data_IF_155865592008
#
_entry.id   IF_155865592008
#
_cell.length_a   1.000
_cell.length_b   1.000
_cell.length_c   1.000
_cell.angle_alpha   90.00
_cell.angle_beta   90.00
_cell.angle_gamma   90.00
#
_symmetry.space_group_name_H-M   'P 1'
#
loop_
_entity.id
_entity.type
_entity.pdbx_description
1 polymer ?
#
# COMPACT_ATOMS: atom_id res chain seq x y z
N UNK A 1 6.69 -21.09 -30.40
CA UNK A 1 6.85 -20.82 -28.92
C UNK A 1 8.21 -20.58 -28.17
N UNK A 2 8.84 -19.16 -27.63
CA UNK A 2 9.83 -19.68 -27.06
C UNK A 2 10.05 -20.47 -25.41
N UNK A 3 11.46 -20.93 -25.74
CA UNK A 3 11.78 -21.70 -24.19
C UNK A 3 11.38 -20.97 -23.14
N UNK A 4 10.66 -20.79 -22.18
CA UNK A 4 10.30 -20.13 -20.93
C UNK A 4 11.33 -19.77 -20.56
N UNK A 5 12.48 -20.58 -20.01
CA UNK A 5 13.72 -20.62 -19.63
C UNK A 5 14.79 -19.18 -20.63
N UNK A 6 14.42 -19.03 -21.64
CA UNK A 6 15.18 -18.28 -22.33
C UNK A 6 14.44 -16.86 -22.37
N UNK A 7 13.09 -16.42 -22.10
CA UNK A 7 12.42 -15.55 -21.87
C UNK A 7 12.65 -14.87 -20.18
N UNK A 8 13.03 -15.97 -19.47
CA UNK A 8 12.97 -15.40 -17.80
C UNK A 8 14.87 -14.66 -18.05
N UNK A 9 15.53 -15.16 -18.94
CA UNK A 9 16.93 -15.11 -18.73
C UNK A 9 16.87 -13.25 -19.84
N UNK A 10 16.10 -13.14 -20.49
CA UNK A 10 16.23 -11.96 -21.23
C UNK A 10 15.27 -10.68 -20.50
N UNK A 11 14.54 -10.92 -19.90
CA UNK A 11 13.89 -10.09 -18.67
C UNK A 11 15.20 -9.72 -17.50
N UNK A 12 15.97 -10.76 -17.33
CA UNK A 12 16.77 -10.31 -16.22
C UNK A 12 17.95 -9.70 -16.43
N UNK A 13 18.27 -9.67 -18.29
CA UNK A 13 19.57 -8.89 -18.59
C UNK A 13 18.98 -7.66 -19.21
N UNK A 14 17.62 -7.35 -19.24
CA UNK A 14 17.13 -5.75 -19.47
C UNK A 14 16.83 -4.94 -17.83
N UNK A 15 16.66 -6.01 -17.05
CA UNK A 15 16.79 -5.49 -15.32
C UNK A 15 18.22 -5.20 -15.11
N UNK A 16 19.39 -5.47 -15.48
CA UNK A 16 20.68 -5.20 -15.13
C UNK A 16 20.65 -3.95 -16.54
N UNK A 17 20.16 -3.95 -17.45
CA UNK A 17 20.82 -2.82 -18.08
C UNK A 17 20.00 -1.71 -17.68
N UNK A 18 18.47 -1.13 -17.37
CA UNK A 18 17.91 -0.61 -16.64
C UNK A 18 18.33 -0.07 -14.95
N UNK A 19 19.09 -0.81 -14.51
CA UNK A 19 19.22 -0.37 -13.05
C UNK A 19 20.84 0.49 -13.05
N UNK A 20 21.38 0.18 -14.36
CA UNK A 20 22.57 1.21 -14.71
C UNK A 20 22.31 2.68 -15.48
N UNK A 21 22.96 3.50 -14.61
CA UNK A 21 22.94 4.79 -15.19
C UNK A 21 24.10 4.78 -16.37
N UNK A 22 24.28 3.63 -16.90
CA UNK A 22 25.23 4.46 -18.18
C UNK A 22 25.54 2.87 -18.95
N UNK A 23 25.59 3.06 -20.20
CA UNK A 23 25.27 1.78 -21.01
C UNK A 23 26.28 0.62 -20.44
N UNK A 24 25.61 -0.36 -20.65
CA UNK A 24 26.58 -1.57 -20.21
C UNK A 24 26.99 -3.18 -20.86
N UNK A 25 27.95 -3.01 -20.64
CA UNK A 25 28.66 -4.76 -21.56
C UNK A 25 28.15 -6.17 -21.28
N UNK A 26 28.16 -6.64 -22.15
CA UNK A 26 27.86 -7.90 -21.90
C UNK A 26 28.86 -8.82 -20.88
N UNK A 27 30.19 -8.23 -20.32
CA UNK A 27 30.93 -8.90 -19.35
C UNK A 27 30.55 -8.58 -18.45
N UNK A 28 29.98 -7.05 -17.69
CA UNK A 28 29.39 -6.92 -16.48
C UNK A 28 27.93 -7.67 -16.78
N UNK A 29 27.62 -7.38 -17.05
CA UNK A 29 25.82 -8.12 -17.21
C UNK A 29 26.31 -9.53 -17.13
N UNK A 30 27.26 -10.29 -17.47
CA UNK A 30 27.27 -11.62 -17.34
C UNK A 30 27.61 -11.76 -15.30
N UNK A 31 28.40 -10.87 -15.30
CA UNK A 31 29.24 -10.81 -14.04
C UNK A 31 27.82 -10.66 -13.05
N UNK A 32 27.69 -9.89 -13.33
CA UNK A 32 26.14 -8.88 -12.21
C UNK A 32 24.64 -10.15 -12.27
N UNK A 33 24.36 -11.06 -13.61
CA UNK A 33 23.84 -12.46 -13.52
C UNK A 33 23.91 -13.21 -12.52
N UNK A 34 26.08 -13.82 -12.57
CA UNK A 34 26.43 -14.49 -11.50
C UNK A 34 26.16 -14.16 -10.62
N UNK A 35 25.86 -12.73 -9.86
CA UNK A 35 26.08 -12.19 -8.93
C UNK A 35 24.59 -12.61 -7.86
N UNK A 36 23.53 -12.45 -9.14
CA UNK A 36 22.09 -12.95 -8.43
C UNK A 36 21.72 -14.33 -8.81
N UNK A 37 22.43 -15.36 -8.46
CA UNK A 37 22.71 -17.02 -9.04
C UNK A 37 22.43 -17.05 -10.49
N UNK A 38 22.82 -16.43 -11.48
CA UNK A 38 22.09 -17.50 -12.79
C UNK A 38 23.66 -17.30 -13.16
N UNK A 39 23.77 -19.31 -13.65
CA UNK A 39 24.86 -19.34 -14.12
C UNK A 39 24.98 -19.29 -15.56
N UNK A 40 25.66 -18.17 -16.39
CA UNK A 40 25.70 -17.45 -17.34
C UNK A 40 26.92 -16.67 -17.71
N UNK A 41 27.83 -17.23 -19.24
CA UNK A 41 28.47 -16.95 -19.17
C UNK A 41 28.39 -15.50 -20.05
N UNK A 42 29.53 -14.21 -20.62
CA UNK A 42 29.62 -13.66 -21.63
C UNK A 42 29.42 -13.61 -22.51
N UNK A 43 29.67 -14.94 -23.44
CA UNK A 43 29.04 -15.47 -24.84
C UNK A 43 27.44 -15.50 -24.64
N UNK A 44 27.20 -16.61 -23.58
CA UNK A 44 25.57 -16.02 -23.66
C UNK A 44 24.62 -14.99 -23.81
N UNK A 45 25.46 -14.16 -22.48
CA UNK A 45 24.59 -12.67 -22.75
C UNK A 45 25.06 -11.96 -24.20
N UNK A 46 25.81 -11.91 -24.31
CA UNK A 46 25.73 -11.51 -26.11
C UNK A 46 25.15 -12.19 -26.86
N UNK A 47 24.39 -13.71 -27.17
CA UNK A 47 23.48 -13.66 -27.70
C UNK A 47 22.67 -13.11 -27.64
N UNK A 48 22.23 -13.29 -26.08
CA UNK A 48 20.61 -12.91 -25.76
C UNK A 48 20.48 -11.27 -25.94
N UNK A 49 21.64 -10.58 -25.90
CA UNK A 49 21.44 -9.04 -26.35
C UNK A 49 21.17 -8.72 -27.65
N UNK A 50 21.70 -9.47 -28.72
CA UNK A 50 21.28 -9.63 -29.93
C UNK A 50 20.05 -9.78 -30.06
N UNK A 51 18.96 -10.87 -29.50
CA UNK A 51 17.58 -10.76 -29.33
C UNK A 51 16.83 -9.83 -28.72
N UNK A 52 17.58 -9.25 -28.07
CA UNK A 52 16.94 -7.97 -27.14
C UNK A 52 16.90 -7.03 -28.45
N UNK A 53 18.07 -6.80 -29.33
CA UNK A 53 18.47 -5.61 -30.03
C UNK A 53 18.02 -5.74 -31.35
N UNK A 54 17.28 -7.10 -31.83
CA UNK A 54 16.29 -7.23 -32.90
C UNK A 54 15.34 -7.21 -32.58
N UNK A 55 14.29 -7.36 -31.26
CA UNK A 55 13.41 -7.03 -30.68
C UNK A 55 13.29 -5.33 -30.80
N UNK A 56 14.08 -4.67 -30.75
CA UNK A 56 13.88 -3.46 -30.43
C UNK A 56 14.32 -3.00 -28.96
N UNK A 57 13.93 -3.50 -28.05
CA UNK A 57 14.46 -3.34 -26.73
C UNK A 57 15.92 -2.81 -26.01
N UNK A 58 16.39 -3.04 -26.72
CA UNK A 58 18.22 -2.46 -26.81
C UNK A 58 18.50 -1.83 -27.87
N UNK A 59 19.37 -0.79 -27.65
CA UNK A 59 20.16 0.19 -28.20
C UNK A 59 21.82 -0.27 -28.12
N UNK A 60 22.56 -0.28 -29.25
CA UNK A 60 23.91 -0.50 -29.03
C UNK A 60 24.84 0.48 -29.78
N UNK A 61 25.43 1.16 -28.17
CA UNK A 61 26.72 1.82 -28.42
C UNK A 61 27.56 1.79 -28.00
N UNK A 62 28.42 1.14 -29.33
CA UNK A 62 29.23 0.18 -30.16
C UNK A 62 30.47 -0.40 -28.70
N UNK A 63 31.43 0.04 -28.11
CA UNK A 63 32.31 -0.78 -26.94
C UNK A 63 31.54 -0.48 -25.80
N UNK A 64 30.80 0.86 -25.30
CA UNK A 64 30.34 1.21 -24.13
C UNK A 64 29.29 0.33 -23.64
N UNK A 65 28.61 -0.63 -24.73
CA UNK A 65 27.19 -1.72 -23.98
C UNK A 65 25.94 -1.01 -24.62
N UNK A 66 25.02 -1.52 -24.07
CA UNK A 66 23.55 -1.43 -24.55
C UNK A 66 22.83 -0.49 -23.27
N UNK A 67 21.83 0.31 -24.08
CA UNK A 67 20.74 0.98 -22.98
C UNK A 67 19.38 0.54 -23.74
N UNK A 68 18.47 0.44 -22.92
CA UNK A 68 17.27 0.10 -23.04
C UNK A 68 16.56 0.86 -24.17
N UNK A 69 15.92 1.13 -25.13
CA UNK A 69 15.20 1.46 -25.59
C UNK A 69 13.67 2.50 -24.95
N UNK A 70 13.09 3.27 -25.32
CA UNK A 70 11.86 3.18 -24.67
C UNK A 70 10.93 1.77 -25.09
N UNK A 71 10.60 1.09 -26.03
CA UNK A 71 10.45 -0.12 -26.55
C UNK A 71 10.46 -0.65 -25.04
N UNK A 72 11.56 -1.34 -24.94
CA UNK A 72 12.41 -1.99 -23.61
C UNK A 72 12.43 -1.38 -22.15
N UNK A 73 12.05 -0.26 -22.47
CA UNK A 73 11.49 0.78 -21.00
C UNK A 73 10.28 0.00 -20.47
N UNK A 74 9.40 -0.07 -21.90
CA UNK A 74 8.08 -0.20 -21.23
C UNK A 74 7.74 -1.64 -20.92
N UNK A 75 8.24 -2.23 -21.77
CA UNK A 75 8.30 -4.44 -21.42
C UNK A 75 9.17 -4.70 -20.17
N UNK A 76 10.37 -3.49 -20.13
CA UNK A 76 10.66 -3.72 -18.82
C UNK A 76 9.55 -3.88 -17.51
N UNK A 77 8.92 -2.46 -17.35
CA UNK A 77 7.49 -1.74 -16.49
C UNK A 77 6.66 -2.59 -16.51
N UNK A 78 6.44 -3.52 -17.81
CA UNK A 78 5.26 -4.86 -17.68
C UNK A 78 5.99 -6.26 -17.43
N UNK A 79 7.02 -6.49 -17.77
CA UNK A 79 7.59 -7.77 -17.28
C UNK A 79 8.04 -7.87 -15.27
N UNK A 80 8.44 -6.53 -15.03
CA UNK A 80 8.17 -6.13 -13.74
C UNK A 80 6.66 -6.64 -12.73
N UNK A 81 5.86 -6.18 -13.39
CA UNK A 81 4.03 -7.01 -13.25
C UNK A 81 4.70 -8.34 -12.39
N UNK A 82 4.96 -9.20 -13.49
CA UNK A 82 5.21 -10.74 -12.64
C UNK A 82 5.68 -10.93 -11.41
N UNK A 83 6.97 -9.31 -11.25
CA UNK A 83 7.44 -9.65 -10.11
C UNK A 83 6.77 -8.70 -8.80
N UNK A 84 6.14 -7.73 -8.97
CA UNK A 84 5.16 -7.54 -8.21
C UNK A 84 3.78 -7.92 -8.12
N UNK A 85 3.57 -9.32 -8.48
CA UNK A 85 2.43 -10.31 -8.08
C UNK A 85 2.66 -10.65 -6.62
N UNK A 86 1.24 -10.17 -5.91
CA UNK A 86 1.38 -10.40 -4.62
C UNK A 86 2.43 -9.70 -3.55
N UNK A 87 3.17 -8.60 -4.12
CA UNK A 87 3.93 -7.48 -3.72
C UNK A 87 3.29 -6.91 -2.79
N UNK A 88 2.02 -6.78 -2.66
CA UNK A 88 1.05 -5.85 -1.87
C UNK A 88 0.58 -6.58 -1.13
N UNK A 89 0.03 -8.20 -1.24
CA UNK A 89 0.01 -8.56 0.15
C UNK A 89 1.37 -8.63 0.97
N UNK A 90 2.35 -9.05 0.26
CA UNK A 90 3.46 -9.58 0.71
C UNK A 90 4.22 -8.18 2.06
N UNK A 91 4.03 -7.08 1.41
CA UNK A 91 4.08 -5.62 1.86
C UNK A 91 3.29 -5.97 3.33
N UNK A 92 1.97 -5.99 2.75
CA UNK A 92 0.89 -5.88 4.16
C UNK A 92 1.47 -6.74 5.14
N UNK A 93 1.32 -8.02 5.04
CA UNK A 93 2.22 -8.74 5.67
C UNK A 93 3.52 -8.75 6.86
N UNK A 94 4.47 -7.84 5.76
CA UNK A 94 5.89 -7.57 6.56
C UNK A 94 4.97 -6.25 7.52
N UNK A 95 4.11 -5.06 7.51
CA UNK A 95 3.90 -4.51 7.89
C UNK A 95 3.25 -4.90 9.21
N UNK A 96 2.78 -6.24 9.30
CA UNK A 96 2.04 -6.72 10.23
C UNK A 96 2.88 -6.98 11.26
N UNK A 97 3.37 -7.97 10.48
CA UNK A 97 4.91 -8.59 11.16
C UNK A 97 5.45 -7.15 12.30
N UNK A 98 5.90 -6.45 11.86
CA UNK A 98 6.73 -5.61 12.07
C UNK A 98 6.13 -4.61 13.00
N UNK A 99 4.62 -4.95 13.41
CA UNK A 99 4.20 -4.23 14.00
C UNK A 99 3.85 -4.68 15.64
N UNK A 100 4.40 -3.75 15.81
CA UNK A 100 4.98 -3.76 18.19
C UNK A 100 4.22 -2.88 19.07
N UNK A 101 3.50 -2.16 18.54
CA UNK A 101 2.45 -1.48 19.61
C UNK A 101 1.48 -2.67 20.41
N UNK A 102 1.76 -2.19 21.46
CA UNK A 102 0.88 -2.92 22.77
C UNK A 102 0.31 -1.45 23.41
N UNK A 103 -1.26 -1.83 23.42
CA UNK A 103 -2.18 -1.08 24.00
C UNK A 103 -2.42 -0.96 25.88
N UNK A 104 -1.35 -2.01 26.46
CA UNK A 104 -1.60 -2.23 27.61
C UNK A 104 -0.43 -0.76 28.12
N UNK A 105 0.55 -0.87 27.51
CA UNK A 105 2.25 -0.20 28.03
C UNK A 105 1.94 1.24 26.67
N UNK A 106 1.24 1.13 25.80
CA UNK A 106 1.18 2.17 24.67
C UNK A 106 2.49 2.62 24.08
N UNK A 107 3.40 1.27 24.12
CA UNK A 107 4.77 1.70 23.28
C UNK A 107 4.81 0.42 22.54
N UNK A 108 5.52 0.80 21.23
CA UNK A 108 5.60 0.12 20.17
C UNK A 108 5.18 1.02 19.05
N UNK A 109 5.98 0.55 17.42
CA UNK A 109 5.78 0.89 16.83
C UNK A 109 4.30 -0.07 15.49
N UNK A 110 3.51 1.25 14.91
CA UNK A 110 2.09 0.90 13.69
C UNK A 110 2.45 1.37 12.42
N UNK A 111 1.59 0.99 11.45
CA UNK A 111 2.17 1.03 10.35
C UNK A 111 1.56 2.38 9.93
N UNK A 112 2.29 3.40 9.35
CA UNK A 112 1.51 4.65 8.74
C UNK A 112 1.46 4.58 7.58
N UNK A 113 0.60 5.39 6.96
CA UNK A 113 0.91 6.11 5.75
C UNK A 113 1.27 7.46 5.40
N UNK A 114 2.47 7.54 4.92
CA UNK A 114 2.94 9.37 4.13
C UNK A 114 2.12 9.47 3.29
N UNK A 115 1.67 11.22 3.65
CA UNK A 115 1.38 12.08 2.65
C UNK A 115 2.11 12.97 2.77
N UNK A 116 2.41 13.51 1.22
CA UNK A 116 3.03 15.65 1.85
C UNK A 116 2.51 16.47 0.81
N UNK A 117 2.21 17.55 1.19
CA UNK A 117 1.35 18.67 0.73
C UNK A 117 2.24 20.12 0.85
N UNK A 118 1.89 21.44 -0.07
CA UNK A 118 2.58 22.28 -0.06
C UNK A 118 2.57 22.87 1.68
N UNK A 119 3.64 23.78 2.28
CA UNK A 119 3.62 24.26 3.44
C UNK A 119 2.59 25.40 3.77
N UNK A 120 1.67 25.96 2.67
CA UNK A 120 0.71 27.25 2.79
C UNK A 120 -0.58 26.17 3.11
N UNK A 121 -0.90 25.00 2.64
CA UNK A 121 -1.51 24.04 3.16
C UNK A 121 -1.79 23.46 4.69
N UNK A 122 -1.21 23.73 5.45
CA UNK A 122 -0.83 23.61 6.78
C UNK A 122 -2.11 23.04 7.78
N UNK A 123 -2.47 24.12 7.91
CA UNK A 123 -3.98 25.18 8.90
C UNK A 123 -5.00 24.15 8.01
N UNK A 124 -5.44 24.41 7.11
CA UNK A 124 -6.58 23.72 6.56
C UNK A 124 -5.84 21.71 6.14
N UNK A 125 -5.40 21.42 6.39
CA UNK A 125 -4.74 19.87 6.15
C UNK A 125 -5.02 19.47 7.69
N UNK A 126 -4.38 20.32 8.43
CA UNK A 126 -4.76 19.98 10.19
C UNK A 126 -6.56 19.94 10.31
N UNK A 127 -7.12 21.06 9.96
CA UNK A 127 -8.51 20.96 10.20
C UNK A 127 -9.19 19.67 9.84
N UNK A 128 -8.80 19.60 8.41
CA UNK A 128 -9.95 18.41 7.88
C UNK A 128 -9.28 17.00 8.75
N UNK A 129 -8.14 17.14 8.43
CA UNK A 129 -7.69 15.66 8.97
C UNK A 129 -8.54 15.25 10.24
N UNK A 130 -8.32 16.61 11.16
CA UNK A 130 -9.09 16.56 12.73
C UNK A 130 -10.51 16.22 12.36
N UNK A 131 -11.16 16.81 11.44
CA UNK A 131 -12.80 17.00 11.62
C UNK A 131 -13.04 15.45 11.15
N UNK A 132 -12.35 14.64 10.42
CA UNK A 132 -12.08 13.80 9.74
C UNK A 132 -12.24 12.64 10.62
N UNK A 133 -11.09 12.46 11.61
CA UNK A 133 -10.72 11.25 12.26
C UNK A 133 -11.29 11.76 13.06
N UNK A 134 -12.13 12.64 14.14
CA UNK A 134 -13.48 13.09 15.38
C UNK A 134 -14.63 12.35 14.68
N UNK A 135 -14.86 12.75 13.53
CA UNK A 135 -16.43 11.78 12.83
C UNK A 135 -16.26 10.34 12.39
N UNK A 136 -14.88 9.92 12.99
CA UNK A 136 -14.57 8.72 12.83
C UNK A 136 -14.47 7.01 11.55
N UNK A 137 -13.90 8.61 10.60
CA UNK A 137 -13.39 8.10 9.46
C UNK A 137 -12.28 7.68 8.89
N UNK A 138 -11.06 7.84 10.10
CA UNK A 138 -9.90 7.77 10.22
C UNK A 138 -9.97 6.26 11.10
N UNK A 139 -8.43 5.45 11.06
CA UNK A 139 -8.05 4.86 12.23
C UNK A 139 -8.21 5.17 13.43
N UNK A 140 -7.38 6.31 13.49
CA UNK A 140 -6.96 7.20 14.73
C UNK A 140 -6.79 8.90 14.74
N UNK A 141 -7.22 9.36 15.67
CA UNK A 141 -7.09 11.15 15.64
C UNK A 141 -5.16 11.25 15.94
N UNK A 142 -4.74 10.23 15.99
CA UNK A 142 -2.92 10.43 16.59
C UNK A 142 -2.53 10.27 14.76
N UNK A 143 -2.09 11.51 14.45
CA UNK A 143 -1.36 11.64 13.56
C UNK A 143 0.53 12.40 13.78
N UNK A 144 1.24 12.50 12.81
CA UNK A 144 2.43 13.27 12.93
C UNK A 144 2.66 13.85 11.78
N UNK A 145 3.41 15.23 11.99
CA UNK A 145 3.70 16.25 11.31
C UNK A 145 4.97 15.85 10.93
N UNK A 146 5.16 16.15 9.30
CA UNK A 146 6.84 15.79 9.13
C UNK A 146 7.30 16.85 8.47
N UNK A 147 8.44 17.93 9.00
CA UNK A 147 8.85 18.73 8.54
C UNK A 147 10.28 18.48 7.44
N UNK A 148 10.43 19.65 6.36
CA UNK A 148 11.01 19.35 5.36
C UNK A 148 12.49 18.53 5.84
N UNK A 149 12.96 19.37 6.67
CA UNK A 149 14.40 18.89 7.37
C UNK A 149 14.26 17.30 8.07
N UNK A 150 13.19 16.92 8.33
CA UNK A 150 13.63 15.66 9.45
C UNK A 150 14.83 14.71 8.95
N UNK A 151 15.14 13.91 9.55
CA UNK A 151 15.85 13.05 8.84
C UNK A 151 15.13 11.61 8.57
N UNK A 152 13.93 11.69 9.05
CA UNK A 152 12.91 10.16 8.64
C UNK A 152 12.96 9.40 7.82
N UNK A 153 12.33 11.28 6.87
CA UNK A 153 12.25 11.46 5.45
C UNK A 153 12.60 12.57 4.26
N UNK A 154 12.93 12.41 3.51
CA UNK A 154 13.54 13.45 2.78
C UNK A 154 12.21 13.92 2.29
N UNK A 155 11.64 15.19 2.26
CA UNK A 155 10.51 15.86 1.31
C UNK A 155 11.56 16.96 0.34
N UNK A 156 10.69 17.10 -0.86
CA UNK A 156 11.00 17.83 -1.86
C UNK A 156 10.88 19.82 -0.83
N UNK A 157 11.47 20.40 -1.54
CA UNK A 157 11.40 21.95 -0.74
C UNK A 157 10.59 22.60 -1.05
N UNK A 158 9.80 23.01 0.10
CA UNK A 158 8.65 23.98 0.53
C UNK A 158 7.53 23.01 1.09
N UNK A 159 7.48 21.65 1.42
CA UNK A 159 6.61 20.68 1.23
C UNK A 159 6.64 20.22 2.95
N UNK A 160 5.87 19.54 3.36
CA UNK A 160 5.51 19.40 4.74
C UNK A 160 4.90 17.96 4.31
N UNK A 161 5.23 17.11 5.28
CA UNK A 161 4.37 15.82 5.49
C UNK A 161 3.46 15.38 6.60
N UNK A 162 2.41 14.35 6.44
CA UNK A 162 1.35 13.56 7.63
C UNK A 162 1.87 12.28 7.46
N UNK A 163 2.10 11.87 8.73
CA UNK A 163 1.84 10.31 8.33
C UNK A 163 0.40 9.88 9.17
N UNK A 164 -0.27 9.19 8.94
CA UNK A 164 -1.56 8.53 9.96
C UNK A 164 -1.31 7.16 9.78
N UNK A 165 -2.15 6.80 10.45
CA UNK A 165 -2.30 5.23 10.99
C UNK A 165 -2.65 4.72 9.89
N UNK A 166 -2.08 3.45 9.46
CA UNK A 166 -2.65 2.38 8.56
C UNK A 166 -3.59 1.67 9.37
N UNK A 167 -4.53 0.88 8.55
CA UNK A 167 -5.12 -0.19 8.61
C UNK A 167 -4.68 -1.16 9.07
N UNK A 168 -3.35 -1.67 8.53
CA UNK A 168 -2.50 -2.95 8.95
C UNK A 168 -2.51 -3.00 10.09
N UNK A 169 -2.44 -1.62 11.03
CA UNK A 169 -1.90 -1.70 12.55
C UNK A 169 -3.25 -2.61 13.02
N UNK A 170 -4.53 -3.28 12.83
CA UNK A 170 -5.50 -4.24 13.12
C UNK A 170 -5.12 -5.82 12.40
N UNK A 171 -4.36 -5.61 11.44
CA UNK A 171 -3.89 -6.63 11.27
C UNK A 171 -2.68 -7.25 12.23
N UNK A 172 -1.62 -6.28 12.53
CA UNK A 172 -0.54 -6.86 13.06
C UNK A 172 -0.85 -6.78 15.11
N UNK A 173 -1.76 -6.42 15.28
CA UNK A 173 -2.59 -6.14 16.50
C UNK A 173 -2.85 -7.57 17.33
N UNK A 174 -4.40 -7.84 15.99
CA UNK A 174 -4.51 -9.40 15.96
C UNK A 174 -3.73 -10.47 15.68
N UNK A 175 -2.33 -10.18 14.95
CA UNK A 175 -1.70 -11.82 14.77
C UNK A 175 -0.28 -11.62 16.26
N UNK A 176 -0.39 -10.22 16.55
CA UNK A 176 0.54 -10.77 17.95
C UNK A 176 -0.97 -11.24 19.04
N UNK A 177 -2.24 -11.07 18.96
CA UNK A 177 -2.90 -12.10 19.56
C UNK A 177 -3.05 -13.51 19.49
N UNK A 178 -2.26 -13.96 18.64
CA UNK A 178 -2.28 -15.41 17.95
C UNK A 178 -3.12 -15.57 16.66
N UNK A 179 -3.91 -14.44 16.43
CA UNK A 179 -4.81 -14.92 15.33
C UNK A 179 -4.77 -14.37 13.74
N UNK A 180 -4.24 -15.13 13.14
CA UNK A 180 -4.44 -14.67 11.68
C UNK A 180 -5.17 -14.21 10.79
N UNK A 181 -4.81 -13.26 10.59
CA UNK A 181 -5.70 -12.20 9.12
C UNK A 181 -5.48 -12.35 7.84
N UNK A 182 -6.67 -12.34 7.50
CA UNK A 182 -6.27 -12.16 5.27
C UNK A 182 -6.82 -10.99 5.56
N UNK A 183 -5.97 -9.72 4.25
CA UNK A 183 -6.44 -9.24 4.06
C UNK A 183 -7.28 -9.34 2.59
N UNK A 184 -8.59 -9.58 2.55
CA UNK A 184 -9.25 -9.74 1.41
C UNK A 184 -9.30 -8.92 0.08
N UNK A 185 -9.88 -8.24 0.64
CA UNK A 185 -10.21 -6.61 -0.42
C UNK A 185 -10.08 -5.01 0.40
N UNK A 186 -9.77 -4.31 -0.87
CA UNK A 186 -9.53 -2.75 -0.78
C UNK A 186 -10.74 -2.52 -1.97
N UNK A 187 -11.68 -1.09 -1.19
CA UNK A 187 -12.77 -1.21 -1.92
C UNK A 187 -13.64 0.61 -1.47
N UNK A 188 -14.47 0.99 -2.33
CA UNK A 188 -15.38 2.46 -1.92
C UNK A 188 -16.53 1.92 -0.52
N UNK A 189 -16.88 1.69 0.43
CA UNK A 189 -17.94 1.89 0.85
C UNK A 189 -19.29 3.15 1.08
N UNK A 190 -20.22 2.68 0.53
CA UNK A 190 -21.51 3.88 0.67
C UNK A 190 -21.61 3.83 1.93
N UNK A 191 -21.87 5.64 2.71
CA UNK A 191 -22.21 6.16 3.93
C UNK A 191 -23.62 6.74 3.65
N UNK A 192 -24.67 5.81 4.33
CA UNK A 192 -25.77 6.56 4.66
C UNK A 192 -26.20 6.65 5.84
N UNK A 193 -26.66 7.90 6.01
CA UNK A 193 -27.45 8.37 7.56
C UNK A 193 -25.57 8.09 9.02
N UNK A 194 -24.99 8.32 8.13
CA UNK A 194 -23.54 7.84 9.09
C UNK A 194 -23.46 7.06 9.69
N UNK A 195 -23.94 5.82 8.81
CA UNK A 195 -23.42 4.41 8.67
C UNK A 195 -23.29 3.74 7.39
N UNK A 196 -22.47 2.89 7.40
CA UNK A 196 -22.02 1.62 6.80
C UNK A 196 -23.32 0.99 5.80
N UNK A 197 -23.61 1.74 4.54
CA UNK A 197 -24.73 0.80 3.63
C UNK A 197 -24.19 -0.78 3.05
N UNK A 198 -22.88 -0.25 2.28
CA UNK A 198 -22.96 -1.58 1.28
C UNK A 198 -21.13 -1.17 0.52
N UNK A 199 -20.06 -1.75 0.50
CA UNK A 199 -19.66 -1.57 -0.40
C UNK A 199 -20.18 -1.46 -1.96
N UNK A 200 -19.45 -0.82 -2.72
CA UNK A 200 -19.78 -0.33 -4.26
C UNK A 200 -19.09 -0.96 -5.20
N UNK A 201 -17.45 -1.10 -4.58
CA UNK A 201 -16.22 -1.45 -5.56
C UNK A 201 -15.66 -1.94 -4.92
N UNK A 202 -15.14 -3.30 -5.27
CA UNK A 202 -13.96 -3.91 -4.62
C UNK A 202 -13.13 -4.37 -5.01
N UNK A 203 -11.58 -4.28 -4.82
CA UNK A 203 -10.85 -5.01 -5.86
C UNK A 203 -9.79 -6.22 -4.57
N UNK A 204 -9.43 -7.34 -5.38
CA UNK A 204 -9.16 -7.68 -4.15
C UNK A 204 -7.67 -7.68 -3.87
N UNK A 205 -7.01 -7.82 -3.04
CA UNK A 205 -5.55 -7.81 -2.44
C UNK A 205 -4.73 -9.47 -2.79
N UNK A 206 -5.90 -10.24 -2.65
CA UNK A 206 -4.82 -11.27 -3.85
C UNK A 206 -5.21 -11.09 -5.15
N UNK A 207 -3.74 -11.53 -5.89
CA UNK A 207 -4.00 -11.32 -7.37
C UNK A 207 -3.58 -10.28 -8.25
N UNK A 208 -3.17 -9.01 -7.04
CA UNK A 208 -3.12 -7.65 -7.70
C UNK A 208 -1.66 -7.06 -7.33
N UNK A 209 -0.95 -6.33 -8.59
CA UNK A 209 0.58 -5.86 -8.18
C UNK A 209 0.27 -4.50 -8.01
N UNK A 210 -1.08 -3.88 -7.50
CA UNK A 210 -1.31 -2.74 -7.33
C UNK A 210 -2.29 -2.73 -6.27
N UNK A 211 -1.80 -1.59 -5.13
CA UNK A 211 -2.33 -1.55 -4.09
C UNK A 211 -4.04 -0.84 -4.59
N UNK A 212 -5.07 -2.08 -4.14
CA UNK A 212 -6.60 -1.30 -4.69
C UNK A 212 -6.39 -0.13 -3.99
N UNK A 213 -6.41 0.31 -2.99
CA UNK A 213 -6.56 2.23 -2.39
C UNK A 213 -5.56 3.11 -2.99
N UNK A 214 -4.90 2.82 -4.14
CA UNK A 214 -3.96 3.75 -4.49
C UNK A 214 -4.96 3.87 -5.79
N UNK A 215 -5.16 2.52 -6.29
CA UNK A 215 -6.48 2.72 -7.21
C UNK A 215 -7.41 3.46 -7.33
N UNK A 216 -8.47 3.48 -6.08
CA UNK A 216 -9.97 3.78 -5.82
C UNK A 216 -8.82 5.50 -5.52
N UNK A 217 -7.91 5.56 -5.12
CA UNK A 217 -7.78 7.43 -4.99
C UNK A 217 -7.28 8.12 -6.25
N UNK A 218 -6.76 7.14 -7.23
CA UNK A 218 -6.64 7.90 -8.12
C UNK A 218 -7.41 8.11 -9.47
N UNK A 219 -8.78 7.60 -8.97
CA UNK A 219 -9.90 7.42 -9.94
C UNK A 219 -11.07 8.75 -9.27
N UNK A 220 -10.50 9.32 -7.99
CA UNK A 220 -11.19 9.89 -7.14
C UNK A 220 -12.79 9.52 -6.51
N UNK A 221 -13.01 8.78 -6.18
CA UNK A 221 -14.58 7.82 -6.64
C UNK A 221 -14.54 8.17 -4.94
N UNK A 222 -14.22 8.95 -4.19
CA UNK A 222 -15.03 9.33 -2.97
C UNK A 222 -15.69 10.37 -2.97
N UNK A 223 -16.31 10.65 -1.71
CA UNK A 223 -16.89 12.08 -1.23
C UNK A 223 -16.88 12.07 0.39
N UNK A 224 -15.72 11.92 0.51
CA UNK A 224 -15.56 11.90 2.15
C UNK A 224 -16.32 13.20 2.72
N UNK A 225 -15.94 14.50 1.98
CA UNK A 225 -16.78 15.74 2.63
C UNK A 225 -18.33 15.49 2.41
N UNK A 226 -18.89 15.19 1.71
CA UNK A 226 -19.87 14.68 2.10
C UNK A 226 -20.59 13.98 3.03
N UNK A 227 -19.77 13.19 3.00
CA UNK A 227 -19.87 11.84 4.27
C UNK A 227 -19.78 12.80 5.83
N UNK A 228 -19.14 14.10 5.94
CA UNK A 228 -18.77 14.58 7.04
C UNK A 228 -19.86 15.34 7.37
N UNK A 229 -20.18 16.25 6.45
CA UNK A 229 -21.37 17.34 6.19
C UNK A 229 -22.51 16.32 5.95
N UNK A 230 -22.92 15.96 5.24
CA UNK A 230 -24.49 15.43 5.07
C UNK A 230 -24.77 13.94 5.62
N UNK A 231 -23.11 13.12 6.52
CA UNK A 231 -23.83 11.95 6.42
C UNK A 231 -24.18 10.98 5.39
N UNK A 232 -23.60 11.76 4.13
CA UNK A 232 -23.51 10.60 3.26
C UNK A 232 -23.00 10.38 2.21
N UNK A 233 -22.40 9.13 1.48
CA UNK A 233 -21.26 9.22 0.67
C UNK A 233 -20.64 8.21 0.69
N UNK A 234 -19.52 8.64 0.31
CA UNK A 234 -18.42 7.55 -0.39
C UNK A 234 -17.12 7.50 0.48
N UNK A 235 -16.60 6.64 1.06
CA UNK A 235 -14.97 6.58 1.76
C UNK A 235 -14.46 4.80 1.20
N UNK A 236 -12.81 5.37 1.87
CA UNK A 236 -12.23 4.14 1.24
C UNK A 236 -12.44 2.95 2.39
N UNK A 237 -12.88 2.13 2.34
CA UNK A 237 -12.47 1.04 3.00
C UNK A 237 -11.34 0.05 2.97
N UNK A 238 -11.35 -1.47 3.65
CA UNK A 238 -10.82 -2.16 3.62
C UNK A 238 -11.63 -3.55 4.15
N UNK A 239 -11.58 -4.62 4.02
CA UNK A 239 -12.11 -5.91 4.14
C UNK A 239 -11.29 -6.73 4.50
N UNK A 240 -11.27 -7.61 5.76
CA UNK A 240 -10.53 -8.85 6.77
C UNK A 240 -11.48 -9.82 6.54
N UNK A 241 -10.91 -11.00 6.52
CA UNK A 241 -11.78 -12.12 7.01
C UNK A 241 -11.09 -12.99 7.73
N UNK A 242 -11.58 -13.37 8.65
CA UNK A 242 -11.14 -13.84 9.95
C UNK A 242 -11.47 -15.42 10.17
N UNK A 243 -10.74 -16.68 10.44
CA UNK A 243 -11.73 -17.90 11.06
C UNK A 243 -12.55 -17.61 12.02
N UNK A 244 -13.69 -18.19 12.04
CA UNK A 244 -14.88 -18.47 12.40
C UNK A 244 -13.95 -18.61 14.26
N UNK A 245 -13.05 -19.95 14.19
CA UNK A 245 -12.57 -20.32 15.80
C UNK A 245 -11.85 -18.75 16.56
N UNK A 246 -11.39 -17.67 16.00
CA UNK A 246 -10.91 -17.17 16.76
C UNK A 246 -12.30 -15.68 16.73
N UNK A 247 -13.49 -15.82 16.76
CA UNK A 247 -14.21 -14.65 16.60
C UNK A 247 -14.43 -13.87 17.96
N UNK A 248 -14.48 -14.57 19.20
CA UNK A 248 -14.67 -13.94 20.49
C UNK A 248 -13.06 -13.03 20.70
N UNK A 249 -12.46 -13.93 20.41
CA UNK A 249 -11.02 -13.57 20.79
C UNK A 249 -10.70 -12.14 19.69
N UNK A 250 -10.84 -12.07 18.85
CA UNK A 250 -10.74 -11.09 17.84
C UNK A 250 -11.63 -10.01 18.65
N UNK A 251 -12.97 -10.21 18.72
CA UNK A 251 -13.94 -9.24 19.74
C UNK A 251 -13.32 -8.61 20.80
N UNK A 252 -12.48 -9.37 21.60
CA UNK A 252 -11.93 -8.63 22.93
C UNK A 252 -10.51 -7.98 22.46
N UNK A 253 -10.17 -8.33 21.35
CA UNK A 253 -8.32 -7.70 21.18
C UNK A 253 -9.18 -6.44 20.71
N UNK A 254 -9.71 -6.50 19.66
CA UNK A 254 -11.08 -5.09 19.07
C UNK A 254 -11.19 -4.07 20.21
N UNK A 255 -11.92 -4.54 21.09
CA UNK A 255 -12.59 -3.79 22.46
C UNK A 255 -11.12 -3.15 23.01
N UNK A 256 -10.42 -3.35 22.84
CA UNK A 256 -9.01 -3.22 23.85
C UNK A 256 -8.19 -2.17 22.81
N UNK A 257 -8.10 -2.59 22.03
CA UNK A 257 -7.50 -1.36 21.24
C UNK A 257 -8.09 -0.13 21.09
N UNK A 258 -9.37 -0.21 20.45
CA UNK A 258 -10.55 0.57 20.42
C UNK A 258 -10.15 1.84 21.90
N UNK A 259 -10.13 1.42 23.12
CA UNK A 259 -9.66 2.15 24.41
C UNK A 259 -8.79 2.95 23.92
N UNK A 260 -7.59 2.50 23.02
CA UNK A 260 -6.42 3.75 23.36
C UNK A 260 -6.84 4.26 21.80
N UNK A 261 -7.48 4.50 21.44
CA UNK A 261 -7.37 5.55 20.07
C UNK A 261 -7.44 4.80 18.41
N UNK A 262 -7.66 3.67 18.50
CA UNK A 262 -7.45 2.43 17.33
C UNK A 262 -9.07 2.38 17.02
N UNK A 263 -9.62 3.02 16.77
CA UNK A 263 -11.12 2.70 16.70
C UNK A 263 -11.49 2.57 15.28
N UNK A 264 -11.13 3.02 14.46
CA UNK A 264 -11.40 2.75 12.64
C UNK A 264 -12.13 1.16 11.62
N UNK A 265 -12.92 0.70 13.07
CA UNK A 265 -13.03 -0.52 12.27
C UNK A 265 -15.07 -0.45 12.93
N UNK A 266 -15.54 -1.62 11.61
CA UNK A 266 -17.26 -1.70 11.67
C UNK A 266 -17.05 -2.51 12.62
N UNK A 267 -18.71 -3.25 13.02
CA UNK A 267 -19.10 -4.10 13.55
C UNK A 267 -18.73 -5.76 13.01
N UNK A 268 -18.21 -6.58 13.83
CA UNK A 268 -17.72 -7.83 13.17
C UNK A 268 -18.87 -8.42 12.33
N UNK A 269 -18.56 -8.84 11.56
CA UNK A 269 -19.93 -9.54 10.38
C UNK A 269 -20.24 -10.90 11.32
N UNK A 270 -21.25 -11.84 10.69
CA UNK A 270 -21.71 -12.87 11.03
C UNK A 270 -20.67 -13.70 10.49
N UNK A 271 -20.73 -15.14 10.90
CA UNK A 271 -20.31 -16.03 10.71
C UNK A 271 -20.86 -16.70 8.83
N UNK A 272 -19.67 -16.82 8.10
CA UNK A 272 -20.45 -17.37 6.45
C UNK A 272 -21.69 -16.24 5.91
N UNK A 273 -21.89 -15.33 6.49
CA UNK A 273 -22.46 -13.99 5.78
C UNK A 273 -21.52 -12.94 5.42
N UNK A 274 -22.37 -12.51 3.94
CA UNK A 274 -21.43 -10.92 3.29
C UNK A 274 -21.77 -10.15 4.69
N UNK A 275 -20.49 -8.90 4.37
CA UNK A 275 -20.50 -8.05 5.14
C UNK A 275 -20.39 -6.94 4.44
N UNK A 276 -22.01 -5.85 4.50
CA UNK A 276 -21.99 -4.83 3.46
C UNK A 276 -21.80 -5.03 2.54
N UNK A 277 -22.50 -6.61 1.92
CA UNK A 277 -22.30 -6.85 0.61
C UNK A 277 -20.76 -7.40 -0.28
N UNK A 278 -20.00 -7.17 0.85
CA UNK A 278 -18.50 -7.93 0.88
C UNK A 278 -18.64 -9.47 0.68
N UNK A 279 -18.26 -10.17 -0.06
CA UNK A 279 -17.95 -11.89 0.10
C UNK A 279 -17.32 -11.87 1.32
N UNK A 280 -17.67 -12.87 1.87
CA UNK A 280 -16.71 -13.96 2.96
C UNK A 280 -16.85 -15.49 2.81
N UNK A 281 -15.75 -15.68 2.82
CA UNK A 281 -15.19 -17.32 2.41
C UNK A 281 -15.77 -17.96 3.45
N UNK A 282 -16.58 -19.05 3.22
CA UNK A 282 -16.90 -20.25 4.51
C UNK A 282 -16.16 -20.65 5.36
N UNK A 283 -16.59 -20.74 6.40
CA UNK A 283 -15.83 -21.23 8.08
C UNK A 283 -14.99 -19.64 8.17
N UNK A 284 -15.47 -18.47 7.79
CA UNK A 284 -14.79 -17.04 8.27
C UNK A 284 -16.05 -15.70 8.33
N UNK A 285 -15.70 -15.18 9.30
CA UNK A 285 -16.38 -14.02 9.02
C UNK A 285 -15.23 -12.42 8.80
N UNK A 286 -16.14 -11.37 8.07
CA UNK A 286 -15.81 -10.35 8.14
C UNK A 286 -15.74 -9.00 8.79
N UNK A 287 -14.34 -8.29 8.71
CA UNK A 287 -14.24 -6.79 9.72
C UNK A 287 -13.75 -5.87 8.27
N UNK A 288 -14.77 -5.18 8.42
CA UNK A 288 -14.39 -3.58 7.38
C UNK A 288 -14.01 -2.39 8.36
N UNK A 289 -12.55 -1.82 8.15
CA UNK A 289 -11.80 -1.32 8.54
C UNK A 289 -11.83 0.33 7.79
N UNK A 290 -12.09 1.39 8.21
CA UNK A 290 -11.62 2.37 7.74
C UNK A 290 -10.69 2.80 6.63
N UNK A 291 -10.48 3.76 5.49
CA UNK A 291 -9.10 3.76 5.40
C UNK A 291 -8.41 4.76 5.98
N UNK A 292 -7.13 4.40 6.44
CA UNK A 292 -6.54 5.57 7.38
C UNK A 292 -6.20 7.14 6.37
N UNK A 293 -6.43 7.07 5.55
CA UNK A 293 -6.25 8.04 4.58
C UNK A 293 -7.39 8.69 3.68
N UNK A 294 -8.47 8.41 4.84
CA UNK A 294 -9.70 8.54 4.24
C UNK A 294 -9.88 10.77 4.28
N UNK A 295 -8.95 11.23 5.71
CA UNK A 295 -8.65 12.30 5.63
C UNK A 295 -8.12 13.07 4.62
N UNK A 296 -7.00 12.30 4.01
CA UNK A 296 -6.34 12.73 2.72
C UNK A 296 -7.52 13.08 1.55
N UNK A 297 -8.15 11.28 0.95
CA UNK A 297 -9.12 12.11 0.38
C UNK A 297 -10.04 13.31 0.53
N UNK A 298 -10.37 14.03 1.66
CA UNK A 298 -11.13 14.93 2.04
C UNK A 298 -10.16 16.04 1.54
N UNK A 299 -8.92 15.83 1.81
CA UNK A 299 -8.08 17.15 1.45
C UNK A 299 -8.32 17.53 -0.21
N UNK A 300 -8.00 16.03 -1.05
CA UNK A 300 -7.89 16.22 -2.53
C UNK A 300 -9.17 16.69 -3.06
N UNK A 301 -10.48 16.82 -2.12
CA UNK A 301 -11.80 16.86 -2.67
C UNK A 301 -11.89 18.30 -2.32
N UNK A 302 -11.51 19.18 -1.74
CA UNK A 302 -11.09 20.48 -1.22
C UNK A 302 -10.02 21.44 -2.39
N UNK A 303 -9.65 20.32 -3.36
CA UNK A 303 -8.69 21.18 -4.47
C UNK A 303 -7.30 20.84 -4.01
N UNK A 304 -6.86 20.88 -2.22
CA UNK A 304 -5.35 20.75 -2.42
C UNK A 304 -4.67 19.80 -2.82
N UNK A 305 -3.55 19.34 -3.23
CA UNK A 305 -2.87 18.83 -4.21
C UNK A 305 -1.90 17.91 -3.31
N UNK A 306 -2.07 16.58 -3.36
CA UNK A 306 -1.38 16.09 -2.33
C UNK A 306 -0.82 14.27 -2.56
N UNK A 307 -0.02 14.23 -1.92
CA UNK A 307 0.71 12.87 -2.71
C UNK A 307 1.04 12.50 -1.55
N UNK A 308 0.69 10.59 -2.00
CA UNK A 308 0.25 9.97 -1.03
C UNK A 308 1.44 9.14 -0.98
N UNK A 309 1.94 7.97 -0.40
CA UNK A 309 2.49 6.76 -0.53
C UNK A 309 1.77 5.83 0.38
N UNK A 310 0.60 5.10 0.15
CA UNK A 310 0.02 4.12 1.03
C UNK A 310 1.01 3.00 1.58
N UNK A 311 0.83 2.02 2.94
CA UNK A 311 1.33 1.48 3.35
C UNK A 311 3.23 2.42 3.28
N UNK A 312 3.53 2.98 3.98
CA UNK A 312 5.23 3.46 3.94
C UNK A 312 6.08 2.55 4.33
N UNK A 313 5.73 2.62 5.95
CA UNK A 313 7.17 2.21 7.02
C UNK A 313 5.85 2.16 8.17
N UNK A 314 7.13 2.00 9.57
CA UNK A 314 6.21 1.89 10.45
C UNK A 314 7.11 2.84 11.50
N UNK A 315 6.24 3.73 12.74
CA UNK A 315 6.35 4.77 13.71
C UNK A 315 6.20 4.43 14.96
N UNK A 316 6.66 5.12 15.69
CA UNK A 316 6.50 4.64 17.08
C UNK A 316 5.49 5.47 17.96
N UNK A 317 4.17 4.57 17.92
CA UNK A 317 2.74 5.52 18.30
C UNK A 317 2.91 6.67 18.87
N UNK A 318 3.52 6.55 20.14
CA UNK A 318 4.02 7.65 20.95
C UNK A 318 4.15 8.80 20.79
N UNK A 319 4.97 8.60 19.35
CA UNK A 319 5.83 10.12 18.82
C UNK A 319 4.61 10.95 18.13
N UNK A 320 3.36 10.16 17.96
CA UNK A 320 2.28 10.54 17.45
C UNK A 320 1.48 11.22 18.22
N UNK A 321 1.17 12.73 17.47
CA UNK A 321 0.46 13.53 18.48
C UNK A 321 -1.55 13.70 17.79
N UNK A 322 -2.50 13.84 19.29
CA UNK A 322 -3.44 13.65 18.61
C UNK A 322 -3.77 14.76 18.23
N UNK A 323 -4.75 15.29 17.01
CA UNK A 323 -5.35 16.09 16.17
C UNK A 323 -6.44 16.67 16.18
#
# INVERSE_FOLDING_TARGET
MMDPQIERKLIEIMRVIHESDKPIGARAIADELNNRGYDIGERAVRYHLRILDERGFTSKHGYAGRTLTELGEREMNDALIADRFGFVISRIEEMAFRTTYNPKTNEGVVPVNISYFDKDDLETVIEVVSYTAHEGYMISPRVRIIEEDEELLSLPPGKVGIATVCSVVFDGLLLKAGIPVEPAYGGIIQIENRKPARFSDLISYSGTSIDPIQIFMSRKTTSVLDVLEKGEGKILANMRQINCSAYERAREVLKTVEKVGLAGYYPLGEVDETLFGAPVETGKFGIAIVGGINGICALEETGIKMKTNPVSTVMEYNTMTEI
#
